data_IF_419693918747
#
_entry.id   IF_419693918747
#
_cell.length_a   1.000
_cell.length_b   1.000
_cell.length_c   1.000
_cell.angle_alpha   90.00
_cell.angle_beta   90.00
_cell.angle_gamma   90.00
#
_symmetry.space_group_name_H-M   'P 1'
#
loop_
_entity.id
_entity.type
_entity.pdbx_description
1 polymer ?
#
# COMPACT_ATOMS: atom_id res chain seq x y z
N UNK A 1 -2.79 27.06 6.68
CA UNK A 1 -3.51 27.19 5.87
C UNK A 1 -4.19 25.81 5.02
N UNK A 2 -5.54 25.14 5.74
CA UNK A 2 -5.77 23.97 5.03
C UNK A 2 -6.24 24.26 3.52
N UNK A 3 -5.87 23.44 3.11
CA UNK A 3 -5.78 23.68 1.19
C UNK A 3 -7.20 22.66 0.66
N UNK A 4 -7.96 23.47 0.26
CA UNK A 4 -9.01 23.00 -0.14
C UNK A 4 -8.97 21.46 -1.08
N UNK A 5 -9.95 20.52 -0.92
CA UNK A 5 -9.94 19.11 -1.19
C UNK A 5 -9.57 19.29 -3.20
N UNK A 6 -9.40 20.19 -3.42
CA UNK A 6 -9.41 20.49 -5.10
C UNK A 6 -8.02 20.27 -5.09
N UNK A 7 -7.51 20.72 -4.36
CA UNK A 7 -5.87 20.66 -4.92
C UNK A 7 -5.03 19.43 -4.26
N UNK A 8 -5.75 18.89 -3.38
CA UNK A 8 -5.43 17.56 -2.85
C UNK A 8 -5.73 16.62 -3.96
N UNK A 9 -6.64 16.97 -4.54
CA UNK A 9 -6.88 15.55 -5.69
C UNK A 9 -6.23 16.03 -6.87
N UNK A 10 -6.07 17.29 -7.20
CA UNK A 10 -4.80 17.50 -8.34
C UNK A 10 -3.61 16.82 -7.93
N UNK A 11 -3.22 17.15 -6.63
CA UNK A 11 -1.91 17.10 -6.30
C UNK A 11 -1.92 15.07 -6.18
N UNK A 12 -2.46 14.54 -6.09
CA UNK A 12 -2.93 13.09 -5.85
C UNK A 12 -2.77 12.33 -7.44
N UNK A 13 -3.54 13.25 -8.13
CA UNK A 13 -2.95 12.90 -9.64
C UNK A 13 -1.86 13.03 -9.90
N UNK A 14 -1.43 14.44 -10.15
CA UNK A 14 0.13 14.09 -10.52
C UNK A 14 1.18 13.32 -9.72
N UNK A 15 0.67 13.18 -8.29
CA UNK A 15 1.77 11.91 -7.97
C UNK A 15 1.75 10.96 -8.56
N UNK A 16 -0.09 10.34 -9.09
CA UNK A 16 -0.30 8.84 -9.88
C UNK A 16 0.78 8.89 -11.15
N UNK A 17 1.08 10.27 -11.84
CA UNK A 17 1.58 10.25 -13.12
C UNK A 17 3.08 10.30 -12.37
N UNK A 18 3.58 11.25 -12.14
CA UNK A 18 5.07 11.19 -11.83
C UNK A 18 5.51 10.12 -11.39
N UNK A 19 4.98 8.99 -10.91
CA UNK A 19 5.02 8.22 -10.12
C UNK A 19 5.36 6.54 -11.40
N UNK A 20 4.23 6.64 -12.01
CA UNK A 20 4.58 5.76 -13.95
C UNK A 20 5.33 6.27 -14.33
N UNK A 21 5.63 7.72 -14.10
CA UNK A 21 6.52 8.06 -15.06
C UNK A 21 8.10 7.92 -15.03
N UNK A 22 8.32 7.86 -13.66
CA UNK A 22 9.99 7.51 -12.98
C UNK A 22 10.21 6.33 -12.68
N UNK A 23 8.90 5.16 -12.48
CA UNK A 23 8.84 3.58 -12.68
C UNK A 23 10.53 2.91 -13.06
N UNK A 24 11.37 2.27 -11.87
CA UNK A 24 12.67 1.72 -12.34
C UNK A 24 13.86 2.98 -12.54
N UNK A 25 13.37 4.05 -12.53
CA UNK A 25 14.48 5.24 -12.57
C UNK A 25 15.82 5.59 -11.26
N UNK A 26 15.18 4.64 -10.46
CA UNK A 26 15.98 4.92 -8.73
C UNK A 26 15.42 6.58 -8.25
N UNK A 27 13.77 6.47 -8.34
CA UNK A 27 13.33 7.91 -7.73
C UNK A 27 12.54 7.64 -6.73
N UNK A 28 13.02 6.35 -6.07
CA UNK A 28 11.87 5.68 -4.71
C UNK A 28 11.81 6.59 -3.59
N UNK A 29 12.88 6.97 -3.17
CA UNK A 29 12.94 7.40 -2.05
C UNK A 29 12.05 8.88 -2.00
N UNK A 30 11.92 9.63 -3.16
CA UNK A 30 11.14 11.07 -3.40
C UNK A 30 9.74 10.28 -3.39
N UNK A 31 9.56 9.34 -4.14
CA UNK A 31 8.07 8.65 -3.97
C UNK A 31 7.52 8.37 -3.03
N UNK A 32 8.57 7.42 -2.02
CA UNK A 32 8.39 7.16 -0.40
C UNK A 32 7.96 8.76 0.34
N UNK A 33 8.38 9.67 -0.14
CA UNK A 33 8.53 10.98 0.60
C UNK A 33 6.86 11.43 0.81
N UNK A 34 6.69 11.58 -0.87
CA UNK A 34 5.17 11.71 -1.65
C UNK A 34 4.20 11.08 -0.97
N UNK A 35 4.81 9.44 -0.99
CA UNK A 35 3.40 8.81 -0.34
C UNK A 35 3.11 9.22 0.66
N UNK A 36 3.86 9.50 1.98
CA UNK A 36 3.98 10.03 3.44
C UNK A 36 2.82 10.99 3.18
N UNK A 37 2.65 11.96 2.05
CA UNK A 37 1.71 13.26 1.90
C UNK A 37 0.21 12.60 1.51
N UNK A 38 0.48 11.62 0.65
CA UNK A 38 -0.65 10.85 -0.27
C UNK A 38 -1.76 10.25 0.78
N UNK A 39 -0.64 9.05 1.61
CA UNK A 39 -1.46 8.13 2.89
C UNK A 39 -2.78 8.48 4.12
N UNK A 40 -2.47 10.02 4.41
CA UNK A 40 -3.47 10.28 5.29
C UNK A 40 -4.66 10.73 4.43
N UNK A 41 -4.83 10.66 3.46
CA UNK A 41 -5.72 11.15 2.47
C UNK A 41 -6.76 10.12 1.61
N UNK A 42 -6.43 9.11 1.95
CA UNK A 42 -6.93 7.57 1.80
C UNK A 42 -8.48 7.64 2.05
N UNK A 43 -9.02 8.22 3.26
CA UNK A 43 -10.78 8.17 3.10
C UNK A 43 -11.21 9.23 2.71
N UNK A 44 -10.49 9.96 2.04
CA UNK A 44 -11.68 11.14 1.97
C UNK A 44 -11.47 11.10 0.21
N UNK A 45 -10.80 10.70 -0.86
CA UNK A 45 -10.55 11.05 -2.00
C UNK A 45 -10.06 10.01 -2.99
N UNK A 46 -11.46 9.66 -4.03
CA UNK A 46 -11.16 8.12 -4.64
C UNK A 46 -9.56 8.59 -6.28
N UNK A 47 -8.80 9.96 -5.91
CA UNK A 47 -7.64 10.24 -6.75
C UNK A 47 -6.57 9.53 -6.18
N UNK A 48 -6.54 9.41 -4.53
CA UNK A 48 -5.68 9.17 -3.78
C UNK A 48 -5.75 7.50 -3.63
N UNK A 49 -6.74 6.66 -4.17
CA UNK A 49 -6.64 5.44 -4.43
C UNK A 49 -5.37 5.03 -5.98
N UNK A 50 -5.69 6.05 -7.05
CA UNK A 50 -5.68 5.93 -7.97
C UNK A 50 -3.75 6.25 -8.04
N UNK A 51 -3.40 7.22 -6.69
CA UNK A 51 -1.93 7.51 -6.74
C UNK A 51 -1.11 6.39 -6.05
N UNK A 52 -1.98 5.73 -4.98
CA UNK A 52 -1.26 4.21 -4.47
C UNK A 52 -1.15 3.28 -5.56
N UNK A 53 -2.21 3.09 -6.31
CA UNK A 53 -2.22 2.15 -7.27
C UNK A 53 -0.80 2.27 -8.41
N UNK A 54 -0.10 3.81 -8.60
CA UNK A 54 0.68 4.12 -9.37
C UNK A 54 1.87 4.02 -8.57
N UNK A 55 1.66 4.36 -7.09
CA UNK A 55 2.88 3.96 -6.00
C UNK A 55 3.29 2.39 -6.12
N UNK A 56 2.46 1.69 -5.96
CA UNK A 56 2.43 -0.01 -6.23
C UNK A 56 3.31 -0.28 -7.33
N UNK A 57 3.10 0.32 -8.64
CA UNK A 57 4.00 0.28 -9.56
C UNK A 57 5.45 0.37 -9.42
N UNK A 58 5.65 1.30 -8.56
CA UNK A 58 7.14 2.54 -8.84
C UNK A 58 7.93 1.47 -7.60
N UNK A 59 7.23 1.43 -6.24
CA UNK A 59 8.01 1.22 -5.00
C UNK A 59 7.99 -0.15 -4.70
N UNK A 60 6.85 -0.83 -5.71
CA UNK A 60 7.16 -2.24 -5.36
C UNK A 60 5.61 -2.25 -4.44
N UNK A 61 4.90 -3.85 -4.39
CA UNK A 61 4.18 -4.05 -3.65
C UNK A 61 4.22 -4.33 -2.34
N UNK A 62 5.43 -4.70 -1.89
CA UNK A 62 5.80 -4.74 -0.30
C UNK A 62 5.79 -3.44 0.46
N UNK A 63 5.95 -2.48 -0.22
CA UNK A 63 6.05 -1.16 0.36
C UNK A 63 5.04 -0.67 0.60
N UNK A 64 3.87 -0.97 -0.59
CA UNK A 64 2.30 -0.51 0.20
C UNK A 64 1.95 -1.92 0.81
N UNK A 65 2.04 -2.79 0.89
CA UNK A 65 1.72 -3.98 1.41
C UNK A 65 2.10 -3.01 3.26
N UNK A 66 3.39 -2.86 3.80
CA UNK A 66 3.94 -2.71 5.09
C UNK A 66 2.60 -1.45 5.35
N UNK A 67 2.42 -0.01 4.59
CA UNK A 67 1.64 0.96 5.02
C UNK A 67 0.08 0.11 4.90
N UNK A 68 -0.47 -0.46 4.17
CA UNK A 68 -1.90 -1.19 4.44
C UNK A 68 -1.97 -2.12 5.59
N UNK A 69 -0.89 -3.12 6.01
CA UNK A 69 -1.23 -3.63 7.81
C UNK A 69 -1.79 -3.13 8.84
N UNK A 70 -1.59 -1.88 8.84
CA UNK A 70 -1.79 -1.44 9.80
C UNK A 70 -3.30 -0.89 9.84
N UNK A 71 -4.07 -0.57 8.93
CA UNK A 71 -5.28 -0.74 9.04
C UNK A 71 -6.25 -1.73 8.60
N UNK A 72 -5.79 -2.93 8.42
CA UNK A 72 -6.58 -3.99 7.89
C UNK A 72 -7.51 -4.88 9.06
N UNK A 73 -6.73 -5.16 10.09
CA UNK A 73 -7.30 -5.21 11.40
C UNK A 73 -7.80 -4.34 12.22
N UNK A 74 -7.72 -3.00 12.11
CA UNK A 74 -7.85 -2.06 12.76
C UNK A 74 -9.24 -2.06 13.76
N UNK A 75 -9.88 -1.83 14.91
CA UNK A 75 -10.93 -1.85 15.15
C UNK A 75 -11.86 -1.15 15.15
N UNK A 76 -11.84 0.35 14.89
CA UNK A 76 -13.03 0.74 14.00
C UNK A 76 -13.21 -0.08 12.44
N UNK A 77 -14.47 0.13 11.89
CA UNK A 77 -14.86 -0.01 10.60
C UNK A 77 -14.57 0.46 9.51
N UNK A 78 -14.82 1.73 9.79
CA UNK A 78 -14.22 2.77 8.61
C UNK A 78 -13.19 2.74 8.26
N UNK A 79 -12.30 2.53 9.05
CA UNK A 79 -10.78 2.37 8.84
C UNK A 79 -10.75 0.91 7.87
N UNK A 80 -11.00 -0.18 8.46
CA UNK A 80 -11.07 -1.16 7.48
C UNK A 80 -11.64 -1.00 6.51
N UNK A 81 -12.58 -0.84 6.06
CA UNK A 81 -13.41 -0.70 5.11
C UNK A 81 -12.30 0.19 3.95
N UNK A 82 -11.69 1.06 4.31
CA UNK A 82 -10.49 1.58 3.28
C UNK A 82 -9.65 0.71 2.87
N UNK A 83 -8.84 0.29 4.15
CA UNK A 83 -8.08 -0.22 4.19
C UNK A 83 -8.17 -1.53 3.01
N UNK A 84 -9.13 -2.51 3.51
CA UNK A 84 -9.31 -3.84 2.77
C UNK A 84 -9.60 -3.30 1.13
N UNK A 85 -10.01 -1.64 1.00
CA UNK A 85 -10.25 -1.67 -0.51
C UNK A 85 -9.11 -1.60 -1.56
N UNK A 86 -7.78 -0.97 -0.26
CA UNK A 86 -6.46 -0.86 -1.06
C UNK A 86 -5.76 -2.21 -1.11
N UNK A 87 -5.87 -3.10 -0.03
CA UNK A 87 -5.52 -4.56 -0.27
C UNK A 87 -6.11 -5.34 -1.36
N UNK A 88 -7.06 -4.84 -1.44
CA UNK A 88 -7.91 -6.09 -3.18
C UNK A 88 -7.09 -5.05 -4.08
N UNK A 89 -6.62 -3.74 -4.03
CA UNK A 89 -6.65 -3.65 -5.20
C UNK A 89 -5.08 -4.32 -5.43
N UNK A 90 -4.18 -3.98 -4.22
CA UNK A 90 -2.90 -4.83 -4.23
C UNK A 90 -2.49 -5.78 -4.68
N UNK A 91 -3.52 -6.99 -3.93
CA UNK A 91 -3.59 -8.55 -4.66
C UNK A 91 -3.93 -8.30 -6.06
N UNK A 92 -4.77 -8.17 -6.43
CA UNK A 92 -5.39 -8.14 -8.14
C UNK A 92 -4.17 -7.84 -8.77
N UNK A 93 -3.51 -6.33 -8.13
CA UNK A 93 -2.07 -6.36 -8.74
C UNK A 93 -1.07 -6.37 -9.12
N UNK A 94 -0.76 -7.46 -7.84
CA UNK A 94 0.58 -8.42 -7.64
C UNK A 94 0.58 -8.97 -6.41
N UNK A 95 -0.25 -10.27 -6.41
CA UNK A 95 -0.59 -11.50 -5.46
C UNK A 95 0.79 -11.84 -5.37
N UNK A 96 1.46 -12.67 -6.47
CA UNK A 96 2.81 -13.62 -6.36
C UNK A 96 3.87 -12.47 -5.81
N UNK A 97 3.76 -11.16 -6.04
CA UNK A 97 4.69 -10.39 -5.38
C UNK A 97 4.48 -10.30 -3.86
N UNK A 98 3.25 -10.16 -3.45
CA UNK A 98 3.09 -10.35 -1.94
C UNK A 98 3.28 -11.51 -1.27
N UNK A 99 3.82 -12.91 -1.80
CA UNK A 99 4.17 -13.68 -1.08
C UNK A 99 5.44 -13.73 -0.25
N UNK A 100 6.25 -13.08 -1.11
CA UNK A 100 7.61 -12.48 -0.36
C UNK A 100 7.32 -11.38 1.07
N UNK A 101 6.15 -10.63 1.00
CA UNK A 101 5.91 -9.64 1.43
C UNK A 101 5.29 -10.00 3.14
N UNK A 102 4.40 -10.83 3.02
CA UNK A 102 3.39 -11.13 4.10
C UNK A 102 3.87 -11.20 5.60
N UNK A 103 3.93 -11.20 6.23
CA UNK A 103 4.12 -10.75 8.10
C UNK A 103 4.52 -12.11 8.70
N UNK A 104 5.24 -12.40 9.05
CA UNK A 104 5.26 -13.83 9.51
C UNK A 104 4.54 -13.94 11.07
N UNK A 105 3.27 -14.95 10.84
CA UNK A 105 2.53 -15.04 12.16
C UNK A 105 3.04 -16.24 13.05
N UNK A 106 2.63 -16.45 14.20
CA UNK A 106 3.01 -17.32 15.10
C UNK A 106 1.89 -18.51 15.17
N UNK A 107 2.49 -19.58 15.04
CA UNK A 107 1.07 -20.93 15.40
C UNK A 107 0.88 -20.80 16.95
N UNK A 108 -1.05 -20.74 16.62
CA UNK A 108 -1.79 -20.91 17.76
C UNK A 108 -2.25 -22.20 18.09
N UNK A 109 -2.76 -22.49 19.23
CA UNK A 109 -2.76 -23.53 19.33
C UNK A 109 -3.98 -24.50 18.90
N UNK A 110 -4.75 -24.23 18.37
CA UNK A 110 -5.37 -24.99 17.19
C UNK A 110 -4.94 -24.35 15.50
N UNK A 111 -4.08 -23.24 15.07
CA UNK A 111 -4.12 -22.58 13.59
C UNK A 111 -2.56 -22.61 13.90
N UNK A 112 -2.33 -23.55 12.78
CA UNK A 112 -1.00 -23.11 11.58
C UNK A 112 -0.98 -21.80 10.77
N UNK A 113 -0.32 -21.03 11.09
CA UNK A 113 0.00 -20.10 10.45
C UNK A 113 1.37 -19.68 9.69
N UNK A 114 2.20 -20.37 10.51
CA UNK A 114 3.54 -20.54 9.67
C UNK A 114 3.55 -20.63 8.46
N UNK A 115 4.62 -20.85 7.59
CA UNK A 115 5.19 -20.88 6.39
C UNK A 115 6.58 -21.89 6.23
N UNK A 116 6.66 -23.04 6.62
CA UNK A 116 8.03 -23.90 6.92
C UNK A 116 8.61 -23.93 5.69
N UNK A 117 8.24 -23.97 4.47
CA UNK A 117 8.90 -24.09 3.18
C UNK A 117 9.83 -23.07 3.02
N UNK A 118 9.41 -21.92 3.41
CA UNK A 118 9.90 -20.28 3.22
C UNK A 118 11.30 -20.42 3.85
N UNK A 119 11.11 -21.35 4.65
CA UNK A 119 12.78 -21.39 5.82
C UNK A 119 13.60 -22.41 5.54
N UNK A 120 13.53 -23.24 4.52
CA UNK A 120 14.25 -24.54 4.20
C UNK A 120 16.06 -23.55 3.88
N UNK A 121 16.67 -23.96 4.52
CA UNK A 121 17.63 -23.86 3.76
C UNK A 121 18.85 -24.85 3.47
N UNK A 122 19.43 -24.91 2.39
CA UNK A 122 20.02 -26.23 1.50
C UNK A 122 22.04 -26.03 1.26
#
# INVERSE_FOLDING_TARGET
MDRDLVHRQTAASAVKHMALGVAGLGCEDALVHLLNYVWPNTHVINAVMEAIEGMRVALGAAVILNYCLQGLFHPARKVREVYWKIYNSLYIGAQDALVAAYPVMEDEANNVYSRPELLMFI
#
